data_IF_010590277609
#
_entry.id   IF_010590277609
#
_cell.length_a   1.000
_cell.length_b   1.000
_cell.length_c   1.000
_cell.angle_alpha   90.00
_cell.angle_beta   90.00
_cell.angle_gamma   90.00
#
_symmetry.space_group_name_H-M   'P 1'
#
loop_
_entity.id
_entity.type
_entity.pdbx_description
1 polymer ?
#
# COMPACT_ATOMS: atom_id res chain seq x y z
N UNK A 1 -12.18 6.89 -13.48
CA UNK A 1 -12.78 7.39 -12.68
C UNK A 1 -11.57 8.42 -12.12
N UNK A 2 -12.60 9.65 -11.37
CA UNK A 2 -11.73 10.62 -10.33
C UNK A 2 -10.48 10.20 -9.22
N UNK A 3 -9.09 10.36 -9.07
CA UNK A 3 -8.68 10.27 -8.56
C UNK A 3 -9.61 10.68 -7.02
N UNK A 4 -9.08 9.56 -5.29
CA UNK A 4 -9.83 10.23 -4.40
C UNK A 4 -8.61 11.10 -3.80
N UNK A 5 -9.53 12.04 -3.09
CA UNK A 5 -8.39 13.52 -2.63
C UNK A 5 -8.24 13.13 -1.65
N UNK A 6 -7.22 12.55 -0.87
CA UNK A 6 -6.41 12.14 0.56
C UNK A 6 -6.20 13.55 1.46
N UNK A 7 -6.55 13.87 2.10
CA UNK A 7 -5.51 15.15 3.50
C UNK A 7 -5.14 14.11 4.36
N UNK A 8 -3.43 13.78 4.35
CA UNK A 8 -3.12 13.74 5.37
C UNK A 8 -2.73 14.73 5.92
N UNK A 9 -2.61 14.86 7.00
CA UNK A 9 -2.32 15.49 8.61
C UNK A 9 -1.34 15.55 9.18
N UNK A 10 0.06 15.49 9.27
CA UNK A 10 1.54 14.86 9.59
C UNK A 10 2.93 15.74 9.52
N UNK A 11 3.40 15.08 10.37
CA UNK A 11 4.46 16.21 10.05
C UNK A 11 5.40 16.16 9.03
N UNK A 12 6.32 16.83 8.71
CA UNK A 12 7.34 16.72 7.62
C UNK A 12 8.91 16.39 7.12
N UNK A 13 9.18 15.09 7.52
CA UNK A 13 10.46 14.49 7.23
C UNK A 13 10.96 15.30 6.28
N UNK A 14 12.15 15.87 6.29
CA UNK A 14 13.15 16.27 5.30
C UNK A 14 14.36 14.96 4.70
N UNK A 15 14.01 14.28 5.42
CA UNK A 15 14.69 12.99 4.61
C UNK A 15 13.85 12.14 3.30
N UNK A 16 12.41 12.67 3.75
CA UNK A 16 11.50 12.30 2.35
C UNK A 16 11.11 10.25 2.64
N UNK A 17 11.57 9.34 4.14
CA UNK A 17 11.47 8.56 4.52
C UNK A 17 10.01 8.11 5.18
N UNK A 18 9.41 9.01 5.67
CA UNK A 18 8.64 9.08 6.43
C UNK A 18 7.70 10.79 6.56
N UNK A 19 6.40 10.60 7.40
CA UNK A 19 5.97 11.67 7.15
C UNK A 19 4.68 12.10 6.00
N UNK A 20 4.37 13.50 6.09
CA UNK A 20 4.32 13.62 4.67
C UNK A 20 4.73 13.28 3.17
N UNK A 21 6.11 13.42 3.31
CA UNK A 21 6.72 12.89 2.06
C UNK A 21 6.42 11.06 1.61
N UNK A 22 6.30 10.45 2.51
CA UNK A 22 6.03 9.19 2.30
C UNK A 22 4.13 9.29 2.30
N UNK A 23 3.88 10.32 2.65
CA UNK A 23 1.78 10.15 2.64
C UNK A 23 1.81 10.23 1.16
N UNK A 24 2.28 11.34 0.53
CA UNK A 24 2.33 12.04 -1.19
C UNK A 24 2.54 10.97 -2.18
N UNK A 25 3.85 9.93 -1.00
CA UNK A 25 4.39 8.82 -2.13
C UNK A 25 3.53 8.01 -2.27
N UNK A 26 2.69 7.23 -1.27
CA UNK A 26 1.92 6.58 -1.23
C UNK A 26 0.57 6.65 -1.69
N UNK A 27 0.02 7.84 -1.62
CA UNK A 27 -1.30 8.54 -2.00
C UNK A 27 -1.19 8.67 -3.82
N UNK A 28 0.24 9.15 -4.18
CA UNK A 28 0.18 9.32 -5.26
C UNK A 28 0.43 8.33 -6.36
N UNK A 29 1.02 7.19 -5.81
CA UNK A 29 1.99 5.98 -6.29
C UNK A 29 0.26 4.66 -6.45
N UNK A 30 -0.70 5.15 -5.51
CA UNK A 30 -1.97 4.70 -5.24
C UNK A 30 -3.12 5.38 -6.04
N UNK A 31 -2.62 6.49 -7.07
CA UNK A 31 -3.72 6.94 -7.79
C UNK A 31 -4.49 7.85 -7.74
N UNK A 32 -4.74 8.61 -6.29
CA UNK A 32 -4.68 9.58 -5.69
C UNK A 32 -4.57 10.54 -5.56
N UNK A 33 -5.39 11.47 -5.04
CA UNK A 33 -4.40 12.96 -5.24
C UNK A 33 -4.48 13.24 -3.61
N UNK A 34 -3.27 13.49 -3.42
CA UNK A 34 -2.53 13.93 -2.05
C UNK A 34 -2.74 15.21 -1.84
N UNK A 35 -3.31 15.70 -0.51
CA UNK A 35 -3.44 16.84 0.02
C UNK A 35 -2.99 17.35 1.20
N UNK A 36 -1.89 17.98 1.94
CA UNK A 36 -1.70 17.82 2.92
C UNK A 36 -1.65 19.30 3.98
N UNK A 37 -1.86 18.74 5.49
CA UNK A 37 -2.11 20.10 6.75
C UNK A 37 -0.81 19.31 7.45
N UNK A 38 0.12 20.23 7.29
CA UNK A 38 1.72 20.03 7.88
C UNK A 38 1.59 20.62 9.27
N UNK A 39 1.76 19.62 10.50
CA UNK A 39 1.30 19.54 11.45
C UNK A 39 2.72 20.38 12.45
N UNK A 40 4.16 19.39 11.83
CA UNK A 40 5.39 20.06 12.23
C UNK A 40 6.30 19.59 11.19
N UNK A 41 7.57 20.41 11.26
CA UNK A 41 8.69 20.62 10.63
C UNK A 41 9.71 19.81 11.30
N UNK A 42 10.71 18.52 10.62
CA UNK A 42 11.71 17.83 11.44
C UNK A 42 12.97 18.08 10.33
N UNK A 43 14.12 18.35 10.99
CA UNK A 43 15.66 18.31 10.26
C UNK A 43 15.66 16.91 10.68
N UNK A 44 15.48 16.30 9.94
CA UNK A 44 16.14 14.55 9.84
C UNK A 44 16.34 13.55 9.01
N UNK A 45 16.98 12.74 9.25
CA UNK A 45 17.97 12.28 7.83
C UNK A 45 17.81 10.39 8.78
N UNK A 46 18.31 9.88 7.87
CA UNK A 46 18.22 8.07 7.88
C UNK A 46 19.41 8.24 9.46
N UNK A 47 19.77 9.08 10.15
CA UNK A 47 20.64 8.72 11.17
C UNK A 47 19.62 9.05 12.95
N UNK A 48 18.77 9.61 12.22
CA UNK A 48 17.51 10.24 13.30
C UNK A 48 17.32 12.15 13.15
N UNK A 49 16.73 12.33 14.02
CA UNK A 49 16.10 13.66 14.26
C UNK A 49 17.11 14.93 14.78
N UNK A 50 17.74 16.12 14.45
CA UNK A 50 18.33 16.98 15.01
C UNK A 50 17.59 18.16 15.13
N UNK A 51 15.87 17.98 14.51
CA UNK A 51 15.65 19.88 15.01
C UNK A 51 14.15 19.18 14.88
N UNK A 52 13.01 19.93 15.70
CA UNK A 52 11.98 19.75 15.19
C UNK A 52 10.99 21.18 15.50
N UNK A 53 10.15 21.90 14.58
CA UNK A 53 9.27 22.86 15.35
C UNK A 53 7.78 22.35 14.29
N UNK A 54 7.19 22.60 15.01
CA UNK A 54 5.72 22.56 15.71
C UNK A 54 5.01 23.80 14.85
N UNK A 55 4.30 23.86 13.96
CA UNK A 55 3.19 24.83 13.62
C UNK A 55 2.43 25.13 14.61
N UNK A 56 1.73 26.57 14.32
CA UNK A 56 0.27 26.64 15.55
C UNK A 56 -0.54 26.11 14.41
N UNK A 57 -1.87 26.26 16.00
CA UNK A 57 -3.03 24.99 15.93
C UNK A 57 -4.05 25.85 14.58
N UNK A 58 -4.28 26.93 14.72
CA UNK A 58 -4.67 27.92 13.67
C UNK A 58 -3.99 27.59 12.46
N UNK A 59 -2.66 27.44 12.01
CA UNK A 59 -2.10 27.50 11.09
C UNK A 59 -2.64 25.93 10.13
N UNK A 60 -2.46 24.97 11.31
CA UNK A 60 -3.11 23.77 10.99
C UNK A 60 -4.51 23.30 10.97
N UNK A 61 -5.35 23.76 11.45
CA UNK A 61 -6.72 24.34 11.01
C UNK A 61 -6.90 25.08 9.61
N UNK A 62 -6.13 25.98 9.62
CA UNK A 62 -6.23 26.96 8.17
C UNK A 62 -5.68 25.96 7.20
N UNK A 63 -4.92 25.30 7.24
CA UNK A 63 -4.58 23.99 6.14
C UNK A 63 -5.79 23.31 5.60
N UNK A 64 -6.12 22.54 6.68
CA UNK A 64 -7.18 21.39 6.54
C UNK A 64 -8.38 22.09 6.23
N UNK A 65 -8.96 23.85 6.43
CA UNK A 65 -9.85 24.10 5.58
C UNK A 65 -9.86 24.26 4.08
N UNK A 66 -8.37 25.73 4.43
CA UNK A 66 -8.38 25.57 2.66
C UNK A 66 -8.33 24.27 1.96
N UNK A 67 -7.92 23.05 1.87
CA UNK A 67 -8.07 21.96 1.52
C UNK A 67 -9.29 21.57 0.78
N UNK A 68 -10.35 21.46 2.40
CA UNK A 68 -11.67 21.07 2.41
C UNK A 68 -12.65 21.72 1.62
N UNK A 69 -12.07 23.30 2.09
CA UNK A 69 -13.43 24.16 1.33
C UNK A 69 -13.43 24.33 0.22
N UNK A 70 -12.04 24.42 -1.38
CA UNK A 70 -11.90 24.15 -2.22
C UNK A 70 -12.08 22.91 -3.11
N UNK A 71 -11.30 22.03 -2.56
CA UNK A 71 -10.80 20.95 -3.48
C UNK A 71 -11.91 19.46 -3.14
N UNK A 72 -12.31 20.15 -1.73
CA UNK A 72 -12.73 18.46 -0.57
C UNK A 72 -12.37 17.79 -0.35
N UNK A 73 -12.61 16.41 0.46
CA UNK A 73 -12.20 15.38 0.66
C UNK A 73 -12.60 13.98 0.46
N UNK A 74 -12.29 12.91 0.35
CA UNK A 74 -12.77 11.65 0.15
C UNK A 74 -12.35 11.03 1.47
N UNK A 75 -11.04 10.51 1.90
CA UNK A 75 -10.73 9.95 2.96
C UNK A 75 -9.88 11.27 3.88
N UNK A 76 -9.03 11.05 5.26
CA UNK A 76 -8.43 11.83 6.33
C UNK A 76 -7.04 10.95 6.57
N UNK A 77 -6.11 10.27 6.15
CA UNK A 77 -4.93 10.13 7.18
C UNK A 77 -4.34 11.30 7.97
N UNK A 78 -3.78 10.81 9.72
CA UNK A 78 -3.36 11.48 10.71
C UNK A 78 -2.29 10.88 10.97
N UNK A 79 -1.07 11.22 11.52
CA UNK A 79 -0.05 10.91 11.38
C UNK A 79 0.53 11.87 12.43
N UNK A 80 1.85 12.25 12.68
CA UNK A 80 2.82 12.46 14.05
C UNK A 80 1.82 14.02 13.85
N UNK A 81 1.40 14.92 15.22
CA UNK A 81 0.64 15.58 15.42
C UNK A 81 1.05 16.88 16.40
N UNK A 82 2.27 16.23 17.04
CA UNK A 82 3.29 16.92 17.93
C UNK A 82 2.90 17.73 18.82
N UNK A 83 1.89 17.89 19.29
CA UNK A 83 1.24 18.70 20.64
C UNK A 83 -0.68 18.05 20.45
N UNK A 84 -0.80 18.52 21.69
CA UNK A 84 -1.78 17.71 22.54
C UNK A 84 -3.21 19.34 21.74
N UNK A 85 -2.65 20.72 21.53
CA UNK A 85 -3.39 21.82 21.28
C UNK A 85 -3.65 21.25 19.84
N UNK A 86 -2.51 21.20 18.82
CA UNK A 86 -3.07 20.58 17.69
C UNK A 86 -3.66 19.15 17.33
N UNK A 87 -3.77 18.43 18.19
CA UNK A 87 -4.64 17.18 18.14
C UNK A 87 -6.27 17.76 18.61
N UNK A 88 -6.21 18.54 19.15
CA UNK A 88 -7.26 19.12 19.70
C UNK A 88 -7.92 19.88 18.41
N UNK A 89 -7.83 20.83 17.89
CA UNK A 89 -7.58 21.51 16.27
C UNK A 89 -8.55 20.54 15.76
N UNK A 90 -6.97 19.95 15.26
CA UNK A 90 -7.70 18.58 14.19
C UNK A 90 -8.71 18.28 14.31
N UNK A 91 -9.16 17.08 15.81
CA UNK A 91 -10.06 16.82 15.83
C UNK A 91 -11.52 17.75 16.20
N UNK A 92 -11.44 18.86 16.21
CA UNK A 92 -12.85 20.07 15.95
C UNK A 92 -13.19 20.16 14.48
N UNK A 93 -12.06 19.99 13.96
CA UNK A 93 -12.04 20.31 12.23
C UNK A 93 -12.53 18.94 11.55
N UNK A 94 -12.17 17.61 12.48
CA UNK A 94 -12.46 16.21 11.72
C UNK A 94 -14.23 16.17 12.21
N UNK A 95 -14.12 15.97 13.66
CA UNK A 95 -15.84 16.27 13.85
C UNK A 95 -16.97 16.81 12.54
N UNK A 96 -16.45 17.50 11.78
CA UNK A 96 -17.29 18.67 11.12
C UNK A 96 -17.52 17.82 9.99
N UNK A 97 -16.63 16.87 9.50
CA UNK A 97 -16.74 15.77 8.47
C UNK A 97 -17.31 14.76 8.27
N UNK A 98 -17.70 14.41 7.47
CA UNK A 98 -18.32 12.69 7.14
C UNK A 98 -17.19 12.17 5.98
N UNK A 99 -16.36 11.68 6.23
CA UNK A 99 -15.20 11.08 5.73
C UNK A 99 -14.77 10.18 6.85
N UNK A 100 -14.23 8.73 6.09
CA UNK A 100 -13.14 7.95 6.22
C UNK A 100 -12.16 8.53 7.16
N UNK A 101 -11.83 8.09 8.47
CA UNK A 101 -10.39 8.72 9.19
C UNK A 101 -9.34 7.65 9.60
N UNK A 102 -8.53 7.36 8.92
CA UNK A 102 -7.75 7.03 9.70
C UNK A 102 -6.55 7.33 10.59
N UNK A 103 -6.43 6.85 11.58
CA UNK A 103 -5.38 7.68 12.62
C UNK A 103 -4.05 6.72 12.74
N UNK A 104 -3.03 7.07 12.04
CA UNK A 104 -1.61 6.28 12.91
C UNK A 104 -1.39 7.06 14.00
N UNK A 105 -1.48 6.40 15.26
CA UNK A 105 -1.24 7.24 16.87
C UNK A 105 -0.17 7.36 16.59
N UNK A 106 1.23 8.16 15.79
CA UNK A 106 2.60 8.31 15.92
C UNK A 106 3.33 8.66 17.67
N UNK A 107 3.99 7.93 18.15
CA UNK A 107 4.87 8.57 19.38
C UNK A 107 5.59 8.43 19.34
N UNK A 108 6.58 8.11 18.54
CA UNK A 108 7.66 7.56 18.79
C UNK A 108 8.25 7.67 17.28
N UNK A 109 9.55 8.38 16.81
CA UNK A 109 10.00 8.12 15.60
C UNK A 109 11.03 7.28 15.26
N UNK A 110 11.03 6.36 14.34
CA UNK A 110 11.39 5.02 13.72
C UNK A 110 13.07 5.07 14.80
N UNK A 111 13.25 6.38 14.20
CA UNK A 111 14.78 6.88 15.22
C UNK A 111 14.72 7.22 17.08
N UNK A 112 13.42 6.56 17.48
CA UNK A 112 13.40 6.39 19.11
C UNK A 112 13.01 7.52 19.38
N UNK A 113 12.74 8.50 18.91
CA UNK A 113 13.27 10.41 19.35
C UNK A 113 11.71 10.10 20.33
N UNK A 114 10.76 10.43 21.11
CA UNK A 114 9.78 10.80 21.75
C UNK A 114 9.14 11.74 20.84
N UNK A 115 7.94 11.87 20.88
CA UNK A 115 6.91 12.60 19.45
C UNK A 115 5.62 13.18 19.98
N UNK A 116 5.80 12.35 21.08
CA UNK A 116 3.80 12.84 22.02
C UNK A 116 3.98 12.80 22.92
N UNK A 117 3.60 13.61 24.21
CA UNK A 117 4.04 13.76 25.50
C UNK A 117 2.42 12.90 26.22
N UNK A 118 2.51 12.99 27.39
CA UNK A 118 1.79 12.47 27.98
C UNK A 118 0.19 13.26 28.18
N UNK A 119 0.18 14.71 27.54
CA UNK A 119 -0.81 15.14 27.33
C UNK A 119 -1.37 14.85 25.70
N UNK A 120 -0.87 15.04 24.94
CA UNK A 120 -0.81 14.67 23.35
C UNK A 120 -1.41 13.21 23.57
N UNK A 121 -0.96 12.50 23.96
CA UNK A 121 -1.61 10.84 24.25
C UNK A 121 -3.27 11.16 24.84
N UNK A 122 -3.11 11.76 25.92
CA UNK A 122 -4.46 12.12 26.34
C UNK A 122 -5.32 12.56 25.09
N UNK A 123 -5.18 13.17 24.31
CA UNK A 123 -5.62 14.28 23.32
C UNK A 123 -6.15 13.03 22.33
N UNK A 124 -5.44 12.06 22.14
CA UNK A 124 -5.73 11.00 21.11
C UNK A 124 -6.73 10.38 21.49
N UNK A 125 -7.52 10.37 22.28
CA UNK A 125 -8.84 10.12 22.92
C UNK A 125 -9.93 10.40 21.66
N UNK A 126 -9.88 11.98 21.80
CA UNK A 126 -10.79 12.57 20.77
C UNK A 126 -10.58 11.71 19.48
N UNK A 127 -9.55 11.71 19.08
CA UNK A 127 -9.20 11.45 17.55
C UNK A 127 -9.45 9.73 17.45
N UNK A 128 -9.63 8.82 18.28
CA UNK A 128 -9.56 7.63 18.24
C UNK A 128 -11.34 7.51 18.51
N UNK A 129 -12.21 8.08 18.53
CA UNK A 129 -13.54 8.45 19.07
C UNK A 129 -14.14 8.77 17.55
N UNK A 130 -13.25 9.38 16.58
CA UNK A 130 -13.93 9.97 14.88
C UNK A 130 -13.15 8.87 13.86
N UNK A 131 -12.39 8.06 14.57
CA UNK A 131 -11.34 7.60 13.77
C UNK A 131 -11.96 6.08 12.96
N UNK A 132 -12.26 6.33 11.58
CA UNK A 132 -12.73 4.77 11.04
C UNK A 132 -12.22 3.78 11.42
N UNK A 133 -10.28 3.68 11.26
CA UNK A 133 -9.39 3.11 12.01
C UNK A 133 -8.08 3.64 12.18
N UNK A 134 -8.23 3.08 13.66
CA UNK A 134 -6.68 3.18 14.41
C UNK A 134 -5.23 2.51 13.89
N UNK A 135 -3.96 3.21 14.01
CA UNK A 135 -3.34 1.78 13.47
C UNK A 135 -1.94 2.01 14.22
N UNK A 136 -2.14 1.57 15.66
CA UNK A 136 -1.02 1.28 16.62
C UNK A 136 -0.34 0.34 16.09
N UNK A 137 0.57 0.41 16.13
CA UNK A 137 1.91 -0.74 16.56
C UNK A 137 2.18 -1.17 17.76
N UNK A 138 2.83 -1.98 18.18
CA UNK A 138 3.37 -3.12 19.31
C UNK A 138 3.47 -2.13 20.67
N UNK A 139 4.52 -0.85 20.69
CA UNK A 139 4.62 -0.02 21.65
C UNK A 139 3.44 1.14 21.89
N UNK A 140 2.80 1.58 20.51
CA UNK A 140 1.83 2.49 20.38
C UNK A 140 0.46 2.05 21.06
N UNK A 141 -0.13 0.63 20.70
CA UNK A 141 -0.82 0.00 21.40
C UNK A 141 -0.99 -0.41 22.93
N UNK A 142 0.38 -0.34 23.28
CA UNK A 142 0.76 -0.71 25.08
C UNK A 142 0.65 0.28 25.36
N UNK A 143 0.71 1.91 24.81
CA UNK A 143 0.66 3.66 25.41
C UNK A 143 -0.85 3.61 25.36
N UNK A 144 -1.44 2.93 24.58
CA UNK A 144 -3.16 3.53 24.46
C UNK A 144 -3.71 2.52 25.20
N UNK A 145 -3.07 1.79 26.47
CA UNK A 145 -4.01 0.42 27.19
C UNK A 145 -3.53 -0.61 27.02
N UNK A 146 -3.93 -0.76 25.55
CA UNK A 146 -3.68 -2.31 25.11
C UNK A 146 -4.78 -2.83 24.20
N UNK A 147 -4.68 -4.47 23.85
CA UNK A 147 -6.31 -4.54 23.07
C UNK A 147 -7.78 -4.37 23.83
N UNK A 148 -7.57 -4.72 25.35
CA UNK A 148 -8.67 -4.45 25.98
C UNK A 148 -9.06 -2.67 26.34
N UNK A 149 -8.32 -2.08 26.57
CA UNK A 149 -8.80 -0.25 26.34
C UNK A 149 -9.36 -0.07 24.90
N UNK A 150 -9.00 -1.14 23.85
CA UNK A 150 -9.33 -0.56 22.81
C UNK A 150 -10.76 -0.42 22.19
N UNK A 151 -10.85 -1.81 22.91
CA UNK A 151 -12.23 -2.64 23.01
C UNK A 151 -12.98 -1.99 23.66
N UNK A 152 -13.16 -1.63 25.01
CA UNK A 152 -13.93 -0.80 25.42
C UNK A 152 -14.17 0.54 25.32
N UNK A 153 -13.45 0.99 24.41
CA UNK A 153 -13.48 2.42 23.71
C UNK A 153 -14.50 2.07 22.05
N UNK A 154 -14.53 1.48 22.01
CA UNK A 154 -15.83 0.61 20.88
C UNK A 154 -15.09 0.95 19.48
N UNK A 155 -13.65 1.33 19.76
CA UNK A 155 -12.62 1.46 18.48
C UNK A 155 -12.75 0.51 17.53
N UNK A 156 -12.33 0.86 16.52
CA UNK A 156 -11.97 -0.10 15.19
C UNK A 156 -10.18 0.39 14.89
N UNK A 157 -9.52 -0.97 15.09
CA UNK A 157 -8.03 -0.72 15.06
C UNK A 157 -7.63 -1.60 14.52
N UNK A 158 -5.73 -1.65 13.97
CA UNK A 158 -5.05 -2.68 13.04
C UNK A 158 -3.78 -2.56 13.97
N UNK A 159 -4.49 -3.96 14.60
CA UNK A 159 -2.52 -3.75 15.91
C UNK A 159 -1.24 -4.44 14.78
N UNK A 160 -0.36 -3.31 14.33
CA UNK A 160 0.52 -3.42 13.52
C UNK A 160 1.56 -4.64 14.66
N UNK A 161 1.88 -5.49 14.12
CA UNK A 161 3.15 -6.66 14.34
C UNK A 161 4.29 -6.19 14.15
N UNK A 162 4.63 -5.00 12.89
CA UNK A 162 5.98 -5.75 12.59
C UNK A 162 6.75 -5.04 13.51
N UNK A 163 6.88 -4.77 14.63
CA UNK A 163 8.16 -4.62 15.90
C UNK A 163 8.07 -5.60 17.02
N UNK A 164 7.00 -6.32 16.78
CA UNK A 164 7.46 -7.92 17.56
C UNK A 164 8.23 -8.22 17.25
N UNK A 165 9.10 -9.36 18.38
CA UNK A 165 9.80 -10.36 17.90
C UNK A 165 9.51 -11.86 17.24
N UNK A 166 10.37 -12.36 16.35
CA UNK A 166 10.19 -13.64 15.72
C UNK A 166 10.48 -13.46 14.21
N UNK A 167 10.14 -14.64 13.32
CA UNK A 167 10.76 -14.74 11.90
C UNK A 167 9.10 -14.13 11.16
N UNK A 168 8.18 -14.51 11.87
CA UNK A 168 6.82 -14.24 11.16
C UNK A 168 6.25 -12.62 11.72
N UNK A 169 5.60 -11.78 11.25
CA UNK A 169 4.92 -10.66 11.39
C UNK A 169 3.28 -10.58 11.27
N UNK A 170 2.68 -10.61 12.82
CA UNK A 170 1.46 -10.64 12.44
C UNK A 170 0.44 -9.35 12.80
N UNK A 171 0.02 -8.79 11.49
CA UNK A 171 -1.28 -7.49 11.79
C UNK A 171 -2.50 -8.08 12.19
N UNK A 172 -3.51 -7.73 12.64
CA UNK A 172 -4.37 -7.78 13.57
C UNK A 172 -5.56 -7.03 13.13
N UNK A 173 -6.93 -7.15 12.54
CA UNK A 173 -7.61 -6.02 12.67
C UNK A 173 -9.09 -6.70 13.43
N UNK A 174 -9.03 -5.51 13.91
CA UNK A 174 -9.87 -5.73 15.28
C UNK A 174 -11.46 -4.83 14.88
N UNK A 175 -12.55 -5.01 14.89
CA UNK A 175 -13.87 -4.45 14.36
C UNK A 175 -14.52 -4.78 15.50
N UNK A 176 -15.72 -3.51 16.49
CA UNK A 176 -16.84 -3.97 17.03
C UNK A 176 -17.67 -4.91 16.88
N UNK A 177 -17.49 -5.70 17.85
CA UNK A 177 -18.69 -6.83 17.37
C UNK A 177 -18.16 -7.70 16.68
N UNK A 178 -16.98 -7.48 15.95
CA UNK A 178 -16.73 -8.92 14.84
C UNK A 178 -15.72 -9.86 15.28
N UNK A 179 -15.60 -10.88 14.83
CA UNK A 179 -14.16 -11.41 15.23
C UNK A 179 -13.37 -10.81 14.74
N UNK A 180 -11.81 -10.99 15.00
CA UNK A 180 -10.38 -10.52 14.31
C UNK A 180 -10.31 -11.03 13.35
N UNK A 181 -9.81 -10.23 12.25
CA UNK A 181 -9.32 -10.81 10.80
C UNK A 181 -7.74 -10.64 11.33
N UNK A 182 -6.97 -11.67 10.66
CA UNK A 182 -5.34 -11.28 11.25
C UNK A 182 -4.94 -12.25 9.58
N UNK A 183 -3.63 -11.54 9.78
CA UNK A 183 -2.57 -11.57 8.49
C UNK A 183 -1.34 -11.73 9.01
N UNK A 184 -0.62 -12.86 8.69
CA UNK A 184 0.66 -13.36 9.00
C UNK A 184 1.59 -12.90 7.07
N UNK A 185 2.76 -12.68 7.83
CA UNK A 185 3.79 -13.14 6.47
C UNK A 185 4.93 -12.92 7.18
N UNK A 186 5.67 -13.72 6.38
CA UNK A 186 7.67 -13.33 6.83
C UNK A 186 7.90 -12.10 7.11
N UNK A 187 9.43 -12.35 8.25
CA UNK A 187 9.63 -10.84 8.09
C UNK A 187 10.97 -10.23 7.76
N UNK A 188 10.46 -8.96 6.97
CA UNK A 188 11.73 -8.75 5.77
C UNK A 188 12.97 -8.45 6.35
N UNK A 189 14.16 -8.82 6.41
CA UNK A 189 15.00 -8.61 7.04
C UNK A 189 16.00 -7.57 6.03
N UNK A 190 15.85 -6.33 6.89
CA UNK A 190 15.83 -4.70 5.93
C UNK A 190 15.90 -3.76 6.92
N UNK A 191 17.24 -2.98 7.03
CA UNK A 191 17.11 -1.74 7.69
C UNK A 191 16.36 -0.66 7.00
N UNK A 192 15.99 -0.65 5.87
CA UNK A 192 15.40 0.38 5.15
C UNK A 192 13.69 0.18 5.09
N UNK A 193 13.37 0.44 6.43
CA UNK A 193 11.93 0.23 7.19
C UNK A 193 11.74 1.36 7.78
N UNK A 194 12.11 2.68 7.56
CA UNK A 194 11.63 4.32 7.82
C UNK A 194 10.38 4.41 7.13
N UNK A 195 9.16 4.92 7.45
CA UNK A 195 8.11 5.76 6.99
C UNK A 195 6.90 3.87 7.12
N UNK A 196 7.08 2.79 7.35
CA UNK A 196 6.50 2.00 7.63
C UNK A 196 4.73 2.08 7.56
N UNK A 197 4.65 2.27 9.02
CA UNK A 197 3.52 2.88 9.37
C UNK A 197 2.70 4.14 8.88
N UNK A 198 3.04 5.49 8.57
CA UNK A 198 2.75 6.73 7.70
C UNK A 198 2.52 5.70 6.27
N UNK A 199 3.11 4.82 5.46
CA UNK A 199 2.88 4.22 4.54
C UNK A 199 1.63 3.44 4.40
N UNK A 200 1.51 2.16 5.52
CA UNK A 200 0.34 1.48 5.58
C UNK A 200 -0.55 2.38 5.98
N UNK A 201 -0.91 3.66 6.51
CA UNK A 201 -2.01 4.27 6.83
C UNK A 201 -2.57 5.12 5.95
N UNK A 202 -1.62 5.60 5.15
CA UNK A 202 -1.89 6.21 3.65
C UNK A 202 -2.49 5.50 2.84
N UNK A 203 -1.57 4.58 2.61
CA UNK A 203 -2.45 3.09 1.85
C UNK A 203 -3.83 2.94 1.77
N UNK A 204 -4.20 2.75 3.24
CA UNK A 204 -5.54 2.44 3.37
C UNK A 204 -6.19 3.32 3.41
N UNK A 205 -6.08 4.80 4.06
CA UNK A 205 -6.94 5.97 3.77
C UNK A 205 -7.41 6.04 2.07
N UNK A 206 -6.47 5.92 1.45
CA UNK A 206 -6.38 5.76 -0.11
C UNK A 206 -7.37 4.97 -0.47
N UNK A 207 -7.15 3.85 -0.35
CA UNK A 207 -8.32 2.98 -0.72
C UNK A 207 -9.50 3.01 0.09
N UNK A 208 -9.44 3.78 1.11
CA UNK A 208 -11.11 3.41 1.45
C UNK A 208 -11.31 4.56 1.07
N UNK A 209 -10.66 5.84 0.73
CA UNK A 209 -11.59 7.17 0.28
C UNK A 209 -11.65 6.88 -1.62
N UNK A 210 -11.22 5.92 -1.89
CA UNK A 210 -11.82 5.39 -3.37
C UNK A 210 -12.85 4.34 -3.25
N UNK A 211 -13.73 3.90 -2.17
CA UNK A 211 -14.46 3.06 -1.53
C UNK A 211 -14.65 1.88 -1.40
N UNK A 212 -13.50 1.52 -1.26
CA UNK A 212 -13.23 0.22 -0.86
C UNK A 212 -13.38 -0.28 0.47
N UNK A 213 -14.06 -1.67 0.61
CA UNK A 213 -13.90 -2.15 2.19
C UNK A 213 -12.87 -2.30 3.08
N UNK A 214 -12.73 -1.67 4.26
CA UNK A 214 -11.64 -1.58 5.21
C UNK A 214 -11.04 -2.46 5.05
N UNK A 215 -11.19 -4.20 5.37
CA UNK A 215 -10.56 -5.17 5.33
C UNK A 215 -9.60 -5.62 4.26
N UNK A 216 -10.73 -5.46 2.68
CA UNK A 216 -9.50 -5.17 1.57
C UNK A 216 -8.73 -4.05 1.37
N UNK A 217 -8.61 -2.85 2.23
CA UNK A 217 -8.03 -2.08 1.93
C UNK A 217 -6.81 -2.00 2.73
N UNK A 218 -6.89 -2.79 3.96
CA UNK A 218 -5.58 -3.57 4.97
C UNK A 218 -5.11 -4.11 4.12
N UNK A 219 -5.85 -5.23 3.70
CA UNK A 219 -4.87 -6.27 2.78
C UNK A 219 -4.04 -5.70 1.85
N UNK A 220 -4.54 -4.87 0.63
CA UNK A 220 -3.67 -3.97 -0.20
C UNK A 220 -2.87 -3.27 0.38
N UNK A 221 -3.28 -2.24 1.14
CA UNK A 221 -1.97 -1.44 2.02
C UNK A 221 -1.02 -2.38 2.60
N UNK A 222 -1.06 -3.78 3.17
CA UNK A 222 -0.02 -4.37 3.57
C UNK A 222 0.57 -4.75 2.43
N UNK A 223 -0.31 -5.49 1.23
CA UNK A 223 0.97 -5.63 0.37
C UNK A 223 1.73 -4.32 -0.55
N UNK A 224 1.21 -3.34 -0.39
CA UNK A 224 1.82 -2.33 -0.71
C UNK A 224 3.31 -1.94 0.15
N UNK A 225 2.99 -2.23 1.17
CA UNK A 225 4.34 -1.87 1.97
C UNK A 225 5.26 -2.94 1.92
N UNK A 226 4.68 -3.93 1.77
CA UNK A 226 5.67 -5.33 1.49
C UNK A 226 6.57 -5.04 0.30
N UNK A 227 5.96 -4.93 -1.13
CA UNK A 227 6.84 -4.62 -2.29
C UNK A 227 7.14 -3.15 -1.93
N UNK A 228 7.15 -1.87 -1.11
CA UNK A 228 7.79 -1.32 -1.29
C UNK A 228 9.49 -1.62 -0.47
N UNK A 229 9.13 -2.36 1.18
CA UNK A 229 10.44 -2.52 1.62
C UNK A 229 11.16 -3.40 0.93
N UNK A 230 10.19 -3.86 0.09
CA UNK A 230 11.39 -5.22 -1.01
C UNK A 230 12.54 -4.38 -2.19
N UNK A 231 11.51 -2.98 -2.66
CA UNK A 231 12.29 -2.46 -3.75
C UNK A 231 13.09 -1.72 -3.03
N UNK A 232 13.48 -1.48 -1.61
CA UNK A 232 14.25 -0.29 -1.02
C UNK A 232 15.52 0.15 -2.15
N UNK A 233 15.31 1.72 -2.08
CA UNK A 233 16.80 1.91 -2.83
C UNK A 233 18.20 1.86 -1.97
N UNK A 234 17.71 1.70 -1.31
CA UNK A 234 19.43 1.61 -0.54
C UNK A 234 20.07 2.93 0.53
N UNK A 235 19.38 3.75 0.38
CA UNK A 235 19.60 5.15 0.56
C UNK A 235 20.01 5.56 2.20
N UNK A 236 21.02 5.95 2.82
CA UNK A 236 21.16 6.62 3.80
C UNK A 236 21.83 5.53 4.57
N UNK A 237 22.55 5.98 5.68
CA UNK A 237 23.61 4.90 6.60
C UNK A 237 22.50 4.46 8.09
N UNK A 238 22.18 4.55 8.20
CA UNK A 238 20.98 3.87 9.26
C UNK A 238 20.05 3.64 8.79
N UNK A 239 18.55 4.30 9.22
CA UNK A 239 16.98 3.65 8.68
C UNK A 239 16.77 4.22 7.18
N UNK A 240 17.16 3.66 6.47
CA UNK A 240 16.56 3.82 5.13
C UNK A 240 15.19 4.05 4.90
N UNK A 241 14.45 4.60 3.47
CA UNK A 241 13.33 4.93 2.89
C UNK A 241 13.08 3.47 2.44
N UNK A 242 11.68 3.19 1.60
CA UNK A 242 11.06 2.37 1.40
C UNK A 242 10.79 2.46 0.06
N UNK A 243 10.74 1.67 -0.96
CA UNK A 243 11.00 2.03 -2.48
C UNK A 243 9.48 1.80 -2.85
N UNK A 244 8.73 3.56 -2.68
CA UNK A 244 7.31 3.33 -2.87
C UNK A 244 7.39 4.18 -4.30
N UNK A 245 8.70 4.22 -4.94
CA UNK A 245 8.16 4.94 -6.69
C UNK A 245 8.61 3.69 -7.43
N UNK A 246 8.79 2.32 -6.88
CA UNK A 246 8.69 0.91 -7.70
C UNK A 246 7.78 0.12 -7.53
N UNK A 247 6.68 0.47 -6.71
CA UNK A 247 5.34 -0.03 -6.22
C UNK A 247 4.48 0.30 -7.05
N UNK A 248 3.82 -1.17 -8.02
CA UNK A 248 3.40 -1.04 -8.95
C UNK A 248 2.03 -2.10 -8.16
N UNK A 249 0.99 -1.61 -8.16
CA UNK A 249 -0.34 -2.21 -7.48
C UNK A 249 -1.15 -1.61 -8.51
N UNK A 250 -2.27 -2.81 -9.22
CA UNK A 250 -3.26 -2.38 -9.86
C UNK A 250 -4.60 -2.04 -8.94
N UNK A 251 -4.52 -0.62 -9.38
CA UNK A 251 -5.73 0.67 -8.48
C UNK A 251 -6.97 0.71 -9.00
N UNK A 252 -7.30 0.41 -10.46
CA UNK A 252 -8.52 1.16 -10.53
C UNK A 252 -9.75 0.19 -10.82
N UNK A 253 -9.60 -0.66 -10.71
CA UNK A 253 -10.46 -1.86 -10.76
C UNK A 253 -10.79 -2.13 -12.07
N UNK A 254 -10.08 -1.25 -12.88
CA UNK A 254 -10.09 -1.61 -14.19
C UNK A 254 -8.90 -2.69 -14.82
N UNK A 255 -9.13 -3.06 -16.41
CA UNK A 255 -8.13 -4.20 -16.17
C UNK A 255 -6.92 -3.43 -16.91
N UNK A 256 -5.60 -3.52 -16.22
CA UNK A 256 -4.46 -3.14 -16.92
C UNK A 256 -3.62 -4.23 -17.45
N UNK A 257 -3.05 -3.98 -18.73
CA UNK A 257 -2.32 -4.66 -19.59
C UNK A 257 -1.24 -4.59 -18.43
N UNK A 258 -0.87 -5.88 -18.41
CA UNK A 258 0.34 -6.50 -17.35
C UNK A 258 1.26 -7.16 -17.99
N UNK A 259 0.61 -8.12 -19.51
CA UNK A 259 2.11 -8.34 -20.21
C UNK A 259 1.25 -8.73 -21.50
N UNK A 260 1.95 -9.21 -22.55
CA UNK A 260 1.64 -9.95 -23.91
C UNK A 260 2.96 -11.20 -23.56
N UNK A 261 2.37 -12.78 -23.47
CA UNK A 261 2.83 -13.38 -23.66
C UNK A 261 3.18 -13.81 -25.13
N UNK A 262 4.23 -13.99 -25.63
CA UNK A 262 4.77 -14.27 -27.42
C UNK A 262 4.89 -16.41 -27.53
N UNK A 263 4.27 -16.43 -28.54
CA UNK A 263 4.61 -17.90 -28.72
C UNK A 263 6.00 -17.51 -29.54
N UNK A 264 7.45 -18.48 -28.12
CA UNK A 264 8.38 -18.74 -28.83
C UNK A 264 8.69 -20.45 -29.59
N UNK A 265 9.22 -20.47 -30.85
CA UNK A 265 9.71 -21.40 -31.57
C UNK A 265 11.30 -22.20 -30.93
N UNK A 266 11.77 -21.45 -30.59
CA UNK A 266 13.16 -21.21 -30.23
C UNK A 266 13.27 -20.37 -29.01
N UNK A 267 12.86 -20.90 -27.26
CA UNK A 267 12.59 -20.29 -26.20
C UNK A 267 14.26 -19.53 -25.97
N UNK A 268 15.52 -20.34 -26.35
CA UNK A 268 16.82 -19.78 -25.98
C UNK A 268 17.41 -18.70 -26.65
N UNK A 269 17.14 -18.87 -28.20
CA UNK A 269 16.64 -17.81 -29.23
C UNK A 269 16.00 -16.49 -28.87
N UNK A 270 14.92 -16.72 -28.50
CA UNK A 270 14.23 -15.64 -27.93
C UNK A 270 14.73 -15.10 -26.69
N UNK A 271 15.07 -15.47 -25.77
CA UNK A 271 15.50 -14.99 -24.50
C UNK A 271 17.21 -14.04 -24.83
N UNK A 272 17.58 -14.70 -25.91
CA UNK A 272 18.68 -14.16 -26.33
C UNK A 272 18.38 -12.74 -26.96
N UNK A 273 17.49 -12.95 -27.84
CA UNK A 273 17.03 -11.53 -28.77
C UNK A 273 16.43 -10.91 -27.24
N UNK A 274 15.68 -10.81 -26.82
CA UNK A 274 15.05 -9.92 -26.09
C UNK A 274 16.29 -9.31 -24.71
N UNK A 275 16.70 -10.45 -24.50
CA UNK A 275 18.53 -9.78 -23.57
C UNK A 275 19.06 -8.25 -24.36
N UNK A 276 19.38 -9.21 -25.87
CA UNK A 276 19.70 -7.98 -26.68
C UNK A 276 19.15 -6.30 -26.93
N UNK A 277 18.01 -7.08 -26.90
CA UNK A 277 16.87 -5.70 -26.63
C UNK A 277 17.15 -4.71 -25.73
N UNK A 278 17.60 -4.90 -24.65
CA UNK A 278 18.05 -4.28 -23.34
C UNK A 278 16.63 -4.71 -22.09
N UNK A 279 15.75 -5.72 -22.62
CA UNK A 279 15.14 -6.18 -21.31
C UNK A 279 15.99 -7.01 -20.54
N UNK A 280 15.73 -6.94 -18.62
CA UNK A 280 16.43 -7.51 -18.12
C UNK A 280 14.78 -9.18 -17.64
N UNK A 281 15.67 -10.38 -17.78
CA UNK A 281 15.00 -11.54 -17.83
C UNK A 281 14.92 -11.66 -16.14
N UNK A 282 13.81 -11.68 -15.75
CA UNK A 282 13.10 -11.75 -14.17
C UNK A 282 12.43 -12.92 -13.94
N UNK A 283 12.15 -14.13 -15.22
CA UNK A 283 12.09 -15.30 -14.79
C UNK A 283 12.74 -15.96 -16.09
N UNK A 284 13.39 -17.23 -15.71
CA UNK A 284 13.80 -18.19 -16.58
C UNK A 284 13.29 -19.81 -15.82
N UNK A 285 12.21 -20.33 -16.67
CA UNK A 285 11.53 -21.33 -16.91
C UNK A 285 11.79 -22.24 -17.56
N UNK A 286 12.72 -22.65 -18.15
CA UNK A 286 13.04 -23.61 -19.43
C UNK A 286 12.36 -25.11 -19.51
N UNK A 287 12.49 -25.42 -18.24
CA UNK A 287 11.29 -26.42 -17.71
C UNK A 287 10.04 -26.44 -18.44
N UNK A 288 8.96 -25.41 -18.42
CA UNK A 288 7.92 -25.03 -18.49
C UNK A 288 8.04 -24.48 -19.92
N UNK A 289 9.00 -24.25 -20.43
CA UNK A 289 9.45 -23.59 -21.31
C UNK A 289 8.68 -22.27 -21.62
N UNK A 290 9.39 -21.10 -20.57
CA UNK A 290 9.03 -19.95 -20.00
C UNK A 290 9.65 -19.35 -20.11
N UNK A 291 9.56 -17.55 -20.06
CA UNK A 291 10.53 -16.66 -19.91
C UNK A 291 9.85 -15.52 -20.01
N UNK A 292 10.38 -15.03 -18.67
CA UNK A 292 9.97 -13.14 -18.39
C UNK A 292 10.59 -11.89 -18.46
N UNK A 293 10.57 -11.16 -19.11
CA UNK A 293 11.36 -10.10 -19.07
C UNK A 293 10.71 -8.84 -18.38
N UNK A 294 11.49 -7.66 -17.92
CA UNK A 294 10.95 -6.35 -17.67
C UNK A 294 11.98 -5.51 -18.83
N UNK A 295 10.88 -4.57 -19.08
CA UNK A 295 11.39 -3.19 -19.94
C UNK A 295 11.72 -2.23 -18.95
N UNK A 296 13.15 -0.97 -19.24
CA UNK A 296 12.63 0.23 -18.29
C UNK A 296 11.34 1.19 -18.42
N UNK A 297 11.11 1.12 -16.89
CA UNK A 297 10.06 0.94 -16.75
C UNK A 297 8.90 0.31 -16.10
N UNK A 298 9.22 -0.60 -16.01
CA UNK A 298 8.21 -1.21 -15.37
C UNK A 298 7.52 -2.65 -15.99
N UNK A 299 7.20 -2.58 -17.14
CA UNK A 299 6.74 -3.01 -18.23
C UNK A 299 6.97 -4.74 -18.33
N UNK A 300 6.25 -5.52 -18.29
CA UNK A 300 6.68 -6.67 -19.02
C UNK A 300 5.77 -7.60 -19.83
N UNK A 301 7.17 -8.54 -20.55
CA UNK A 301 6.95 -9.05 -21.84
C UNK A 301 7.22 -10.72 -21.83
N UNK A 302 6.92 -11.99 -21.65
CA UNK A 302 6.42 -13.01 -21.36
C UNK A 302 6.72 -13.98 -22.85
N UNK A 303 7.13 -14.86 -23.10
CA UNK A 303 7.59 -15.60 -23.95
C UNK A 303 7.26 -17.09 -23.85
N UNK A 304 6.64 -18.02 -24.39
CA UNK A 304 6.56 -19.83 -24.05
C UNK A 304 6.59 -20.21 -25.36
N UNK A 305 6.89 -21.65 -25.16
CA UNK A 305 7.28 -22.60 -26.25
C UNK A 305 6.20 -23.56 -25.46
N UNK A 306 5.70 -24.55 -26.06
CA UNK A 306 5.03 -25.67 -26.10
C UNK A 306 3.89 -25.39 -25.24
N UNK A 307 3.51 -24.59 -24.45
CA UNK A 307 2.08 -24.09 -23.95
C UNK A 307 0.78 -24.20 -24.75
N UNK A 308 0.66 -24.77 -26.00
CA UNK A 308 -0.83 -24.86 -26.34
C UNK A 308 -1.65 -23.67 -27.00
N UNK A 309 -0.75 -22.31 -27.42
CA UNK A 309 -0.59 -21.48 -27.97
C UNK A 309 -0.99 -21.79 -29.32
N UNK A 310 -1.78 -22.04 -30.01
CA UNK A 310 -1.98 -22.61 -30.84
C UNK A 310 -2.75 -21.04 -31.50
N UNK A 311 -1.87 -20.54 -32.12
CA UNK A 311 -1.61 -19.58 -33.17
C UNK A 311 -1.65 -17.53 -32.64
N UNK A 312 -2.18 -17.69 -31.73
CA UNK A 312 -2.05 -16.26 -30.91
C UNK A 312 -1.01 -16.05 -29.40
N UNK A 313 -0.95 -15.43 -28.79
CA UNK A 313 -0.73 -14.63 -27.88
C UNK A 313 -1.40 -15.03 -26.61
N UNK A 314 -0.76 -14.96 -25.55
CA UNK A 314 -1.94 -14.39 -24.39
C UNK A 314 -1.54 -13.36 -24.24
N UNK A 315 -2.65 -12.23 -23.90
CA UNK A 315 -2.92 -11.12 -23.35
C UNK A 315 -3.14 -11.04 -21.45
N UNK A 316 -2.63 -10.70 -20.68
CA UNK A 316 -2.96 -10.63 -19.45
C UNK A 316 -3.21 -9.33 -18.83
N UNK A 317 -3.97 -9.43 -17.83
CA UNK A 317 -4.84 -8.28 -17.87
C UNK A 317 -4.86 -8.71 -15.71
N UNK A 318 -3.78 -7.63 -15.25
CA UNK A 318 -3.86 -7.78 -13.56
C UNK A 318 -5.59 -7.22 -13.47
N UNK A 319 -5.73 -7.94 -12.14
CA UNK A 319 -7.03 -7.00 -11.60
C UNK A 319 -6.94 -7.57 -10.12
N UNK A 320 -7.08 -6.37 -9.31
CA UNK A 320 -6.91 -5.80 -7.60
C UNK A 320 -8.06 -7.15 -7.15
N UNK A 321 -9.26 -7.02 -7.63
CA UNK A 321 -10.58 -7.67 -7.37
C UNK A 321 -11.33 -7.84 -8.53
N UNK A 322 -10.37 -9.72 -9.03
CA UNK A 322 -10.90 -10.54 -9.91
C UNK A 322 -12.16 -11.13 -10.01
N UNK A 323 -12.92 -11.38 -9.01
CA UNK A 323 -14.02 -11.40 -8.87
C UNK A 323 -15.08 -10.85 -9.34
N UNK A 324 -14.93 -9.19 -8.87
CA UNK A 324 -15.78 -8.34 -9.26
C UNK A 324 -15.54 -8.01 -10.78
N UNK A 325 -14.47 -8.25 -11.42
CA UNK A 325 -14.04 -8.02 -12.67
C UNK A 325 -14.60 -9.06 -13.48
N UNK A 326 -14.53 -10.20 -13.38
CA UNK A 326 -15.42 -11.43 -13.82
C UNK A 326 -16.82 -11.08 -13.97
N UNK A 327 -17.69 -10.95 -12.58
CA UNK A 327 -19.11 -10.35 -12.16
C UNK A 327 -19.12 -9.22 -13.34
N UNK A 328 -18.83 -8.46 -13.35
CA UNK A 328 -18.91 -6.91 -14.38
C UNK A 328 -19.22 -7.37 -15.94
N UNK A 329 -17.80 -8.52 -16.23
CA UNK A 329 -17.96 -8.58 -17.78
C UNK A 329 -18.77 -9.94 -17.66
N UNK A 330 -19.43 -10.53 -17.09
CA UNK A 330 -20.57 -11.98 -16.91
C UNK A 330 -21.99 -10.60 -17.00
N UNK A 331 -21.70 -10.04 -16.13
CA UNK A 331 -23.38 -8.74 -16.90
C UNK A 331 -23.42 -7.78 -18.13
N UNK A 332 -22.00 -7.85 -18.30
CA UNK A 332 -22.30 -7.29 -19.87
C UNK A 332 -22.24 -8.52 -21.19
N UNK A 333 -22.67 -9.63 -20.46
CA UNK A 333 -22.88 -10.92 -21.78
C UNK A 333 -21.75 -11.50 -22.37
N UNK A 334 -20.08 -11.54 -21.95
CA UNK A 334 -19.21 -12.39 -22.11
C UNK A 334 -19.08 -13.32 -21.44
N UNK A 335 -18.32 -14.44 -21.66
CA UNK A 335 -18.71 -15.63 -21.24
C UNK A 335 -16.97 -15.56 -20.64
N UNK A 336 -17.03 -15.48 -19.45
CA UNK A 336 -15.42 -15.82 -19.02
C UNK A 336 -15.79 -16.93 -18.01
N UNK A 337 -14.66 -17.70 -18.50
CA UNK A 337 -14.26 -18.68 -17.38
C UNK A 337 -14.15 -18.79 -15.65
N UNK A 338 -14.56 -19.65 -14.90
CA UNK A 338 -14.55 -19.48 -13.47
C UNK A 338 -12.97 -19.15 -13.29
N UNK A 339 -12.71 -18.14 -12.13
CA UNK A 339 -11.44 -18.14 -11.42
C UNK A 339 -11.17 -19.58 -10.59
N UNK A 340 -9.69 -19.84 -11.19
CA UNK A 340 -9.09 -20.58 -10.57
C UNK A 340 -7.42 -20.35 -10.17
N UNK A 341 -7.20 -20.63 -8.34
CA UNK A 341 -6.33 -20.68 -8.13
C UNK A 341 -4.84 -21.56 -8.60
N UNK A 342 -4.24 -20.94 -8.74
CA UNK A 342 -2.96 -21.66 -9.56
C UNK A 342 -1.61 -21.87 -8.17
N UNK A 343 -0.89 -22.97 -9.04
CA UNK A 343 0.17 -23.49 -7.62
C UNK A 343 1.32 -22.77 -8.27
N UNK A 344 1.08 -21.56 -8.63
CA UNK A 344 2.76 -20.83 -8.73
C UNK A 344 1.29 -19.30 -8.33
N UNK A 345 0.68 -19.42 -7.22
CA UNK A 345 0.12 -18.08 -6.39
C UNK A 345 -0.39 -17.20 -7.39
N UNK A 346 -1.17 -17.46 -8.41
CA UNK A 346 -2.24 -16.95 -9.44
C UNK A 346 -3.54 -17.05 -9.32
N UNK A 347 -4.48 -16.57 -8.70
CA UNK A 347 -6.13 -16.37 -9.22
C UNK A 347 -6.13 -16.28 -10.84
N UNK A 348 -6.52 -16.77 -11.47
CA UNK A 348 -6.73 -16.85 -12.31
C UNK A 348 -8.12 -16.91 -13.50
N UNK A 349 -8.65 -16.40 -14.24
CA UNK A 349 -9.58 -16.66 -15.82
C UNK A 349 -9.41 -16.07 -16.71
N UNK A 350 -10.23 -17.23 -17.64
CA UNK A 350 -9.80 -16.58 -18.55
C UNK A 350 -11.09 -16.92 -20.20
N UNK A 351 -10.80 -15.42 -20.77
CA UNK A 351 -11.63 -15.58 -21.75
C UNK A 351 -11.17 -15.59 -23.42
N UNK A 352 -11.84 -15.43 -24.47
CA UNK A 352 -11.84 -15.66 -25.82
C UNK A 352 -11.84 -14.25 -26.27
N UNK A 353 -11.04 -13.77 -27.02
CA UNK A 353 -11.56 -12.42 -28.01
C UNK A 353 -12.09 -12.77 -29.43
N UNK A 354 -12.63 -12.31 -30.23
CA UNK A 354 -13.72 -12.43 -30.82
C UNK A 354 -12.86 -13.03 -32.08
N UNK A 355 -11.12 -12.69 -32.40
CA UNK A 355 -10.96 -13.65 -33.18
C UNK A 355 -10.02 -14.62 -32.45
N UNK A 356 -10.25 -15.74 -31.64
CA UNK A 356 -10.25 -16.10 -30.51
C UNK A 356 -8.43 -16.43 -29.82
N UNK A 357 -8.07 -15.14 -29.68
CA UNK A 357 -7.01 -14.80 -28.82
C UNK A 357 -7.39 -15.09 -27.28
N UNK A 358 -6.19 -15.82 -26.64
CA UNK A 358 -6.38 -16.05 -25.14
C UNK A 358 -6.02 -15.00 -24.44
N UNK A 359 -7.13 -14.46 -23.41
CA UNK A 359 -7.02 -13.34 -22.61
C UNK A 359 -6.98 -14.22 -21.30
N UNK A 360 -6.36 -13.56 -20.50
CA UNK A 360 -5.74 -14.01 -19.03
C UNK A 360 -6.45 -12.98 -18.28
N UNK A 361 -7.35 -12.91 -17.06
CA UNK A 361 -7.85 -11.54 -15.81
C UNK A 361 -7.09 -12.53 -14.90
N UNK A 362 -5.99 -12.19 -13.93
CA UNK A 362 -5.73 -12.65 -13.16
C UNK A 362 -5.37 -11.38 -11.89
N UNK A 363 -5.26 -12.52 -10.25
CA UNK A 363 -4.75 -11.69 -9.20
C UNK A 363 -3.42 -12.48 -8.88
N UNK A 364 -2.66 -11.47 -8.72
CA UNK A 364 -1.22 -12.51 -7.70
C UNK A 364 -0.86 -12.14 -6.66
N UNK A 365 -0.94 -10.97 -6.21
CA UNK A 365 -0.41 -10.01 -4.95
C UNK A 365 0.83 -9.77 -5.34
N UNK A 366 2.14 -10.44 -4.20
CA UNK A 366 3.07 -10.51 -4.08
C UNK A 366 3.94 -11.04 -5.21
N UNK A 367 3.14 -12.32 -5.65
CA UNK A 367 3.42 -13.44 -6.49
C UNK A 367 3.72 -12.90 -7.85
N UNK A 368 3.60 -11.96 -8.61
CA UNK A 368 3.26 -10.84 -9.77
C UNK A 368 4.69 -10.59 -9.60
N UNK A 369 5.90 -9.86 -8.73
CA UNK A 369 6.97 -10.02 -8.84
C UNK A 369 8.33 -10.64 -8.04
N UNK A 370 7.36 -10.99 -6.97
CA UNK A 370 8.35 -12.13 -5.89
C UNK A 370 7.66 -13.08 -6.15
N UNK A 371 7.32 -13.97 -6.51
CA UNK A 371 7.39 -15.58 -7.08
C UNK A 371 8.50 -16.24 -6.99
N UNK A 372 7.83 -17.62 -6.02
CA UNK A 372 9.46 -18.34 -5.50
C UNK A 372 10.22 -18.69 -6.33
N UNK A 373 10.07 -18.61 -7.68
CA UNK A 373 11.27 -18.66 -8.40
C UNK A 373 12.11 -17.51 -9.20
N UNK A 374 11.21 -16.47 -8.78
CA UNK A 374 12.03 -14.84 -9.45
C UNK A 374 13.41 -15.60 -9.31
N UNK A 375 14.04 -14.67 -10.07
CA UNK A 375 15.59 -14.51 -10.46
C UNK A 375 15.95 -13.60 -9.47
N UNK A 376 17.03 -13.46 -8.29
CA UNK A 376 17.43 -12.41 -7.76
C UNK A 376 17.79 -11.11 -8.19
N UNK A 377 17.22 -9.82 -7.81
CA UNK A 377 17.87 -8.97 -8.38
C UNK A 377 19.32 -7.96 -8.20
#
# INVERSE_FOLDING_TARGET
MNPPRILSIAGSDSSGGAGIQADIKTITMLGGYAMTAITAITAQNTLGVTGVETLSPEMVAGQIDACVGDIGVDAVKIGMLGSAAIAHAVADTLETLDVPVVFDPVMIATSGSVLADSNTIAAFERLIGIATLTTPNVPELAALGGNAAMTARNAAYLAKGGDAEGEVVEDRLVLPGCNPVVWTAPRLDTRHNHGTGCTLSSAIATFIGRGMALEAAVEAGRSFVQLALRDAPGFGAGHGPMGHPMVRLDLSGELCLNQITLPARDLDASVAFYKTLGLIQVVDSPKSGYARFEAPGGVTLSVSAGHGEAVGGGIYFECLDLDAAISRLANEGMAVEPARDQHWGWREAWLDDPAGNRVCLYSAGLSRRYPPWALPR
#
